data_IF_175839614457
#
_entry.id   IF_175839614457
#
_cell.length_a   1.000
_cell.length_b   1.000
_cell.length_c   1.000
_cell.angle_alpha   90.00
_cell.angle_beta   90.00
_cell.angle_gamma   90.00
#
_symmetry.space_group_name_H-M   'P 1'
#
loop_
_entity.id
_entity.type
_entity.pdbx_description
1 polymer ?
#
# COMPACT_ATOMS: atom_id res chain seq x y z
N UNK A 1 -1.20 2.04 13.21
CA UNK A 1 -0.92 3.24 12.14
C UNK A 1 -0.06 4.47 12.78
N UNK A 2 1.00 5.16 12.47
CA UNK A 2 1.54 6.01 12.52
C UNK A 2 1.22 7.20 13.30
N UNK A 3 -0.22 7.49 12.82
CA UNK A 3 -1.02 8.34 13.66
C UNK A 3 -1.41 7.87 15.59
N UNK A 4 -0.93 6.86 15.57
CA UNK A 4 -1.61 6.83 17.22
C UNK A 4 -0.94 5.90 17.76
N UNK A 5 0.50 5.25 16.90
CA UNK A 5 1.86 4.83 17.46
C UNK A 5 0.92 3.39 18.15
N UNK A 6 0.25 2.70 17.63
CA UNK A 6 -0.39 1.84 17.64
C UNK A 6 0.16 0.65 16.33
N UNK A 7 1.01 -0.74 16.29
CA UNK A 7 1.60 -1.64 15.75
C UNK A 7 0.55 -2.92 15.54
N UNK A 8 0.08 -2.88 14.54
CA UNK A 8 -0.73 -4.23 14.35
C UNK A 8 -0.47 -4.87 13.06
N UNK A 9 -0.41 -6.41 12.63
CA UNK A 9 -0.84 -6.99 11.37
C UNK A 9 -1.30 -5.79 10.58
N UNK A 10 -2.36 -5.46 10.17
CA UNK A 10 -3.09 -4.97 9.51
C UNK A 10 -2.21 -3.06 9.36
N UNK A 11 -1.38 -2.88 10.12
CA UNK A 11 -0.60 -1.83 10.02
C UNK A 11 0.54 -1.81 8.85
N UNK A 12 1.30 -3.06 9.38
CA UNK A 12 1.90 -3.90 8.22
C UNK A 12 1.51 -4.13 7.07
N UNK A 13 0.38 -4.63 6.99
CA UNK A 13 -0.51 -5.06 5.55
C UNK A 13 -0.52 -3.46 4.98
N UNK A 14 -0.32 -2.15 5.43
CA UNK A 14 -0.24 -0.99 4.86
C UNK A 14 0.92 -0.89 4.50
N UNK A 15 1.96 -1.12 4.84
CA UNK A 15 3.38 -0.94 4.70
C UNK A 15 3.89 -1.62 3.94
N UNK A 16 2.87 -2.73 3.57
CA UNK A 16 3.44 -3.74 2.68
C UNK A 16 2.85 -2.97 0.97
N UNK A 17 1.51 -2.49 0.78
CA UNK A 17 1.07 -1.62 -0.19
C UNK A 17 2.19 -0.76 -0.56
N UNK A 18 2.95 0.13 0.47
CA UNK A 18 3.54 1.25 -0.31
C UNK A 18 5.09 0.17 -0.45
N UNK A 19 5.31 -0.75 -0.50
CA UNK A 19 6.64 -1.50 -0.47
C UNK A 19 6.63 -2.06 -1.59
N UNK A 20 5.23 -2.76 -1.89
CA UNK A 20 4.54 -2.94 -3.51
C UNK A 20 5.03 -1.93 -4.64
N UNK A 21 4.42 -0.68 -3.92
CA UNK A 21 4.51 0.54 -4.97
C UNK A 21 5.83 0.96 -4.88
N UNK A 22 7.38 0.73 -4.47
CA UNK A 22 8.07 1.24 -4.35
C UNK A 22 8.75 -0.27 -5.33
N UNK A 23 8.97 -1.12 -5.28
CA UNK A 23 9.42 -2.72 -6.00
C UNK A 23 8.74 -1.74 -7.87
N UNK A 24 7.53 -1.77 -7.79
CA UNK A 24 7.14 -1.52 -9.25
C UNK A 24 7.55 0.10 -9.45
N UNK A 25 7.74 0.57 -9.06
CA UNK A 25 8.73 2.40 -9.70
C UNK A 25 10.14 1.81 -9.21
N UNK A 26 10.26 0.63 -8.97
CA UNK A 26 12.22 0.58 -9.02
C UNK A 26 12.47 1.34 -7.98
N UNK A 27 12.30 1.35 -6.79
CA UNK A 27 12.76 2.20 -5.93
C UNK A 27 12.35 4.00 -5.98
N UNK A 28 11.74 4.39 -6.23
CA UNK A 28 11.24 5.85 -6.12
C UNK A 28 10.74 5.93 -4.79
N UNK A 29 11.25 7.14 -4.31
CA UNK A 29 10.62 7.40 -2.54
C UNK A 29 9.06 7.70 -2.90
N UNK A 30 7.97 7.20 -2.10
CA UNK A 30 7.06 7.61 -1.82
C UNK A 30 6.58 8.82 -1.42
N UNK A 31 5.72 9.47 -1.94
CA UNK A 31 5.89 10.62 -2.12
C UNK A 31 6.78 12.11 -2.23
N UNK A 32 7.74 11.32 -3.15
CA UNK A 32 8.97 12.61 -2.68
C UNK A 32 8.94 14.09 -2.52
N UNK A 33 7.80 14.83 -2.85
CA UNK A 33 7.53 16.00 -2.84
C UNK A 33 7.01 16.62 -1.67
N UNK A 34 6.68 15.88 -0.38
CA UNK A 34 5.80 16.54 0.65
C UNK A 34 6.31 15.63 1.43
N UNK A 35 6.58 16.73 2.28
CA UNK A 35 6.67 16.46 3.99
C UNK A 35 6.07 15.31 4.50
N UNK A 36 6.67 15.28 6.29
CA UNK A 36 5.42 14.07 6.36
C UNK A 36 4.14 14.40 7.18
N UNK A 37 4.33 15.85 7.29
CA UNK A 37 2.96 16.37 7.73
C UNK A 37 1.97 16.31 6.42
N UNK A 38 2.41 16.83 5.43
CA UNK A 38 1.93 16.94 4.03
C UNK A 38 1.26 15.35 3.49
N UNK A 39 2.03 14.37 3.50
CA UNK A 39 1.58 12.86 3.73
C UNK A 39 0.84 12.48 4.44
N UNK A 40 0.45 12.93 5.55
CA UNK A 40 -0.32 12.81 7.06
C UNK A 40 -1.36 12.83 6.22
N UNK A 41 -1.63 13.83 6.06
CA UNK A 41 -2.60 14.84 5.34
C UNK A 41 -3.47 14.50 4.16
N UNK A 42 -2.47 13.78 3.40
CA UNK A 42 -2.88 13.21 2.25
C UNK A 42 -3.51 12.02 2.25
N UNK A 43 -3.10 11.08 3.44
CA UNK A 43 -3.48 9.95 3.62
C UNK A 43 -4.44 10.16 4.08
N UNK A 44 -4.79 10.88 4.91
CA UNK A 44 -6.50 11.42 5.75
C UNK A 44 -7.48 11.40 4.92
N UNK A 45 -6.86 12.28 3.83
CA UNK A 45 -8.07 12.84 2.95
C UNK A 45 -8.48 11.36 2.57
N UNK A 46 -7.77 10.53 2.36
CA UNK A 46 -7.80 9.04 1.35
C UNK A 46 -7.55 9.31 -0.08
N UNK A 47 -6.47 9.95 -0.30
CA UNK A 47 -5.19 9.95 -1.22
C UNK A 47 -4.00 9.03 -0.60
N UNK A 48 -4.09 8.20 -2.28
CA UNK A 48 -3.03 7.03 -2.11
C UNK A 48 -2.00 7.24 -2.98
N UNK A 49 -0.80 6.52 -3.16
CA UNK A 49 0.22 6.50 -4.14
C UNK A 49 -0.39 6.11 -5.84
N UNK A 50 -0.69 6.67 -6.89
CA UNK A 50 -0.90 6.31 -8.06
C UNK A 50 -0.19 5.60 -8.73
N UNK A 51 -0.75 4.52 -9.27
CA UNK A 51 -0.27 3.23 -10.20
C UNK A 51 0.29 3.67 -11.01
N UNK A 52 1.76 3.39 -10.71
CA UNK A 52 2.82 3.40 -11.54
C UNK A 52 2.97 2.82 -13.33
N UNK A 53 3.24 3.14 -14.33
CA UNK A 53 2.66 2.81 -15.49
C UNK A 53 3.39 1.62 -15.93
N UNK A 54 4.46 0.74 -15.12
CA UNK A 54 5.13 -0.40 -15.22
C UNK A 54 3.91 -1.76 -14.34
N UNK A 55 3.31 -1.07 -13.63
CA UNK A 55 2.18 -1.89 -12.71
C UNK A 55 0.95 -2.72 -12.81
N UNK A 56 1.03 -3.79 -13.25
CA UNK A 56 -0.07 -4.64 -13.80
C UNK A 56 -1.12 -3.91 -12.65
N UNK A 57 -2.31 -3.54 -13.15
CA UNK A 57 -3.69 -3.41 -12.88
C UNK A 57 -4.03 -4.17 -11.22
N UNK A 58 -3.91 -5.35 -11.47
CA UNK A 58 -4.34 -6.49 -10.60
C UNK A 58 -3.61 -6.73 -9.16
N UNK A 59 -2.31 -6.43 -9.99
CA UNK A 59 -1.05 -5.72 -8.29
C UNK A 59 -1.71 -4.89 -7.76
N UNK A 60 -2.24 -3.60 -8.63
CA UNK A 60 -2.59 -2.09 -7.96
C UNK A 60 -4.21 -2.38 -7.21
N UNK A 61 -4.73 -2.85 -7.82
CA UNK A 61 -6.04 -3.20 -6.74
C UNK A 61 -5.50 -4.24 -5.63
N UNK A 62 -4.54 -4.60 -5.22
CA UNK A 62 -3.77 -5.22 -4.30
C UNK A 62 -3.59 -4.35 -3.62
N UNK A 63 -2.79 -3.74 -4.04
CA UNK A 63 -1.93 -2.47 -2.88
C UNK A 63 -3.38 -1.19 -2.29
N UNK A 64 -4.60 -1.18 -3.31
CA UNK A 64 -5.39 -0.59 -2.65
C UNK A 64 -6.56 -1.52 -2.02
N UNK A 65 -6.25 -2.79 -1.93
CA UNK A 65 -6.93 -3.58 -0.57
C UNK A 65 -5.95 -3.36 0.51
N UNK A 66 -4.84 -3.44 0.50
CA UNK A 66 -3.40 -2.82 2.13
C UNK A 66 -3.92 -0.99 2.43
N UNK A 67 -4.04 -0.38 1.38
CA UNK A 67 -4.77 0.69 1.80
C UNK A 67 -5.88 0.75 1.93
N UNK A 68 -6.79 0.01 2.56
CA UNK A 68 -8.19 0.55 3.14
C UNK A 68 -8.35 1.64 4.17
N UNK A 69 -8.99 2.61 4.50
CA UNK A 69 -8.70 3.70 5.60
C UNK A 69 -9.11 2.66 6.85
N UNK A 70 -10.12 2.01 6.70
CA UNK A 70 -10.63 1.08 7.84
C UNK A 70 -9.29 -0.35 8.22
N UNK A 71 -9.16 -0.17 9.12
CA UNK A 71 -7.66 -1.57 9.57
C UNK A 71 -8.54 -2.72 9.09
N UNK A 72 -9.80 -2.99 9.57
CA UNK A 72 -10.09 -4.50 9.30
C UNK A 72 -11.09 -4.72 8.12
N UNK A 73 -10.64 -3.89 7.44
CA UNK A 73 -11.50 -3.93 5.58
C UNK A 73 -10.41 -4.05 4.61
N UNK A 74 -8.96 -4.21 5.51
CA UNK A 74 -7.68 -4.18 4.71
C UNK A 74 -7.64 -6.06 4.63
N UNK A 75 -7.43 -6.15 3.22
CA UNK A 75 -7.11 -7.16 3.17
C UNK A 75 -5.87 -8.21 3.62
N UNK A 76 -6.26 -9.82 4.57
CA UNK A 76 -4.97 -10.18 5.29
C UNK A 76 -4.32 -11.34 4.28
N UNK A 77 -3.06 -10.76 5.42
CA UNK A 77 -1.75 -11.44 4.52
C UNK A 77 -1.64 -12.72 3.83
N UNK A 78 -2.52 -13.85 4.38
CA UNK A 78 -2.83 -14.99 3.66
C UNK A 78 -3.29 -14.38 2.46
N UNK A 79 -4.05 -13.54 2.07
CA UNK A 79 -5.06 -13.44 1.01
C UNK A 79 -3.96 -12.93 0.10
N UNK A 80 -3.11 -12.16 0.65
CA UNK A 80 -2.27 -11.23 0.15
C UNK A 80 -1.12 -12.18 -0.62
N UNK A 81 -0.55 -13.24 -0.20
CA UNK A 81 -0.06 -13.68 -0.45
C UNK A 81 -0.30 -15.08 -1.58
N UNK A 82 -1.43 -15.53 -1.67
CA UNK A 82 -2.59 -16.29 -2.32
C UNK A 82 -2.25 -15.14 -4.13
N UNK A 83 -2.91 -14.16 -3.62
CA UNK A 83 -3.10 -13.38 -4.79
C UNK A 83 -1.41 -13.26 -5.59
N UNK A 84 -0.32 -12.96 -4.89
CA UNK A 84 0.58 -12.81 -5.19
C UNK A 84 1.27 -13.98 -6.20
N UNK A 85 0.89 -14.88 -4.90
CA UNK A 85 1.57 -16.38 -5.68
C UNK A 85 0.90 -16.72 -7.36
N UNK A 86 -0.59 -16.43 -7.45
CA UNK A 86 -1.06 -16.57 -8.83
C UNK A 86 -0.79 -15.58 -9.85
N UNK A 87 -0.35 -14.28 -9.33
CA UNK A 87 0.16 -13.66 -10.30
C UNK A 87 1.04 -13.92 -10.46
N UNK A 88 2.48 -14.20 -10.18
CA UNK A 88 3.85 -14.64 -10.57
C UNK A 88 3.69 -15.96 -11.21
N UNK A 89 2.64 -16.46 -11.62
CA UNK A 89 2.30 -17.75 -12.28
C UNK A 89 2.47 -17.11 -13.98
N UNK A 90 0.91 -16.41 -13.82
CA UNK A 90 0.54 -15.94 -14.84
C UNK A 90 1.41 -15.09 -16.39
#
# INVERSE_FOLDING_TARGET
SIMYRKFTTESDVWSLGVVLWEIFTYGKQPWYQLSNNEVIECITQGRVLQRPRTCPKEVYDLMLGCWQREPHMRLNIKEIHILLQNLAKA
#
